data_IF_655900662450
#
_entry.id   IF_655900662450
#
_cell.length_a   1.000
_cell.length_b   1.000
_cell.length_c   1.000
_cell.angle_alpha   90.00
_cell.angle_beta   90.00
_cell.angle_gamma   90.00
#
_symmetry.space_group_name_H-M   'P 1'
#
loop_
_entity.id
_entity.type
_entity.pdbx_description
1 polymer ?
#
# COMPACT_ATOMS: atom_id res chain seq x y z
N UNK A 1 -8.32 27.44 -14.22
CA UNK A 1 -8.55 25.59 -14.24
C UNK A 1 -8.72 25.38 -12.68
N UNK A 2 -10.54 24.64 -12.62
CA UNK A 2 -11.06 24.08 -11.39
C UNK A 2 -10.21 22.72 -11.38
N UNK A 3 -9.46 22.23 -10.29
CA UNK A 3 -8.86 21.19 -9.79
C UNK A 3 -9.68 20.73 -9.04
N UNK A 4 -10.10 19.64 -8.51
CA UNK A 4 -10.41 19.09 -7.29
C UNK A 4 -9.45 18.05 -6.16
N UNK A 5 -9.13 18.56 -5.65
CA UNK A 5 -8.21 18.13 -4.13
C UNK A 5 -8.70 16.51 -3.85
N UNK A 6 -7.84 15.59 -3.74
CA UNK A 6 -8.46 14.31 -3.28
C UNK A 6 -7.40 13.78 -2.32
N UNK A 7 -7.56 13.99 -1.01
CA UNK A 7 -6.77 12.59 0.19
C UNK A 7 -6.77 11.48 0.59
N UNK A 8 -5.62 10.93 0.63
CA UNK A 8 -5.80 9.45 0.06
C UNK A 8 -4.75 9.28 1.34
N UNK A 9 -4.78 8.13 2.51
CA UNK A 9 -4.28 7.88 3.45
C UNK A 9 -4.29 6.38 3.63
N UNK A 10 -3.01 5.67 4.60
CA UNK A 10 -3.08 4.68 4.89
C UNK A 10 -2.75 4.37 6.41
N UNK A 11 -3.25 3.74 7.17
CA UNK A 11 -3.60 3.55 8.52
C UNK A 11 -3.57 2.52 9.19
N UNK A 12 -2.35 2.03 9.87
CA UNK A 12 -2.27 1.09 10.57
C UNK A 12 -2.92 1.05 11.77
N UNK A 13 -4.26 0.47 12.18
CA UNK A 13 -4.80 0.91 13.55
C UNK A 13 -4.22 0.41 14.74
N UNK A 14 -3.16 -0.66 14.75
CA UNK A 14 -3.24 -1.38 16.06
C UNK A 14 -3.96 -1.60 16.58
N UNK A 15 -4.31 -2.89 16.33
CA UNK A 15 -5.47 -3.83 16.68
C UNK A 15 -6.95 -3.32 16.97
N UNK A 16 -7.28 -3.05 15.71
CA UNK A 16 -9.28 -2.37 15.99
C UNK A 16 -10.26 -2.94 15.90
N UNK A 17 -10.71 -3.18 17.75
CA UNK A 17 -11.97 -4.16 17.91
C UNK A 17 -12.80 -3.30 19.05
N UNK A 18 -14.37 -3.93 19.03
CA UNK A 18 -15.49 -3.41 19.55
C UNK A 18 -14.86 -4.35 21.48
N UNK A 19 -15.45 -2.98 22.10
CA UNK A 19 -15.12 -3.06 23.13
C UNK A 19 -15.86 -4.72 23.90
N UNK A 20 -14.89 -5.38 25.15
CA UNK A 20 -15.23 -6.64 25.61
C UNK A 20 -15.51 -7.44 24.72
N UNK A 21 -14.41 -7.58 23.77
CA UNK A 21 -14.42 -9.03 22.41
C UNK A 21 -12.99 -9.27 22.88
N UNK A 22 -12.38 -10.26 23.04
CA UNK A 22 -11.21 -10.55 23.74
C UNK A 22 -10.55 -10.80 22.01
N UNK A 23 -9.05 -10.45 21.33
CA UNK A 23 -8.48 -10.41 20.19
C UNK A 23 -7.34 -10.74 20.87
N UNK A 24 -6.54 -11.22 20.01
CA UNK A 24 -5.23 -11.61 20.06
C UNK A 24 -4.83 -11.74 21.23
N UNK A 25 -3.42 -11.70 22.13
CA UNK A 25 -2.93 -11.75 22.93
C UNK A 25 -3.57 -10.88 23.96
N UNK A 26 -3.69 -9.62 23.75
CA UNK A 26 -4.91 -8.76 24.60
C UNK A 26 -6.23 -8.78 25.32
N UNK A 27 -6.05 -8.44 26.57
CA UNK A 27 -7.69 -8.12 27.32
C UNK A 27 -8.62 -7.25 25.68
N UNK A 28 -9.89 -7.47 26.52
CA UNK A 28 -10.66 -6.72 25.69
C UNK A 28 -10.89 -5.17 26.53
N UNK A 29 -11.02 -4.31 24.89
CA UNK A 29 -11.27 -3.00 25.57
C UNK A 29 -12.16 -2.75 26.53
N UNK A 30 -12.03 -1.90 27.41
CA UNK A 30 -13.21 -0.79 28.38
C UNK A 30 -13.38 0.00 27.11
N UNK A 31 -15.20 0.47 27.85
CA UNK A 31 -15.41 1.33 26.50
C UNK A 31 -14.66 2.71 26.76
N UNK A 32 -14.06 3.04 27.95
CA UNK A 32 -12.99 4.44 27.82
C UNK A 32 -11.83 4.19 26.91
N UNK A 33 -11.33 3.47 26.94
CA UNK A 33 -10.27 2.76 26.37
C UNK A 33 -11.32 2.33 24.27
N UNK A 34 -11.51 2.20 24.32
CA UNK A 34 -12.38 2.10 22.77
C UNK A 34 -13.20 3.60 22.23
N UNK A 35 -13.76 4.44 23.06
CA UNK A 35 -13.57 5.57 22.95
C UNK A 35 -12.49 6.33 22.40
N UNK A 36 -11.35 6.67 23.12
CA UNK A 36 -10.30 7.02 23.16
C UNK A 36 -10.04 6.80 21.87
N UNK A 37 -9.73 5.34 21.44
CA UNK A 37 -8.82 5.18 20.26
C UNK A 37 -9.73 4.83 19.04
N UNK A 38 -11.06 5.12 19.12
CA UNK A 38 -12.11 5.92 18.39
C UNK A 38 -11.53 7.20 17.85
N UNK A 39 -11.48 7.82 18.46
CA UNK A 39 -11.71 9.31 18.51
C UNK A 39 -10.50 9.59 18.77
N UNK A 40 -8.92 9.20 18.47
CA UNK A 40 -7.43 9.04 17.69
C UNK A 40 -7.54 9.14 16.60
N UNK A 41 -8.47 7.68 15.97
CA UNK A 41 -8.68 7.58 14.76
C UNK A 41 -9.18 8.41 14.05
N UNK A 42 -10.64 8.73 14.31
CA UNK A 42 -11.28 10.03 14.05
C UNK A 42 -10.74 11.06 13.65
N UNK A 43 -10.24 11.64 14.78
CA UNK A 43 -9.19 12.90 14.70
C UNK A 43 -8.00 12.77 13.48
N UNK A 44 -7.27 12.10 13.60
CA UNK A 44 -6.19 12.10 12.38
C UNK A 44 -7.15 11.87 11.45
N UNK A 45 -8.11 11.49 11.07
CA UNK A 45 -8.57 10.99 9.48
C UNK A 45 -9.35 12.77 9.60
N UNK A 46 -9.27 13.27 10.49
CA UNK A 46 -10.10 14.85 10.13
C UNK A 46 -8.82 15.95 10.32
N UNK A 47 -7.66 16.17 11.10
CA UNK A 47 -6.69 16.62 10.69
C UNK A 47 -6.35 16.74 9.38
N UNK A 48 -5.75 15.28 8.79
CA UNK A 48 -5.43 14.91 7.43
C UNK A 48 -6.09 15.62 6.24
N UNK A 49 -7.65 15.75 6.65
CA UNK A 49 -9.03 16.44 6.04
C UNK A 49 -9.22 15.17 5.09
N UNK A 50 -8.92 13.54 5.37
CA UNK A 50 -8.77 12.26 4.01
C UNK A 50 -10.22 12.43 3.53
N UNK A 51 -10.03 11.74 2.42
CA UNK A 51 -11.12 11.53 1.20
C UNK A 51 -11.53 9.88 1.35
N UNK A 52 -10.62 9.47 1.25
CA UNK A 52 -10.04 7.95 0.82
C UNK A 52 -9.22 7.33 1.90
N UNK A 53 -9.57 6.32 2.36
CA UNK A 53 -8.07 5.65 3.14
C UNK A 53 -8.71 3.81 3.37
N UNK A 54 -6.99 3.63 3.24
CA UNK A 54 -7.46 2.41 3.73
C UNK A 54 -6.65 1.95 5.23
N UNK A 55 -7.55 0.61 5.46
CA UNK A 55 -6.72 0.69 7.28
C UNK A 55 -6.25 -0.97 7.32
N UNK A 56 -5.53 -1.19 8.25
CA UNK A 56 -4.80 -2.43 8.56
C UNK A 56 -4.88 -2.55 10.34
N UNK A 57 -5.21 -3.94 10.47
CA UNK A 57 -5.13 -4.75 11.91
C UNK A 57 -6.36 -3.95 12.28
N UNK A 58 -7.62 -4.17 11.55
CA UNK A 58 -9.05 -4.16 11.86
C UNK A 58 -9.77 -5.92 11.94
N UNK A 59 -10.19 -5.45 13.62
CA UNK A 59 -11.03 -6.76 13.86
C UNK A 59 -12.32 -7.06 13.55
N UNK A 60 -12.56 -5.74 13.82
CA UNK A 60 -14.45 -5.12 13.36
C UNK A 60 -14.85 -4.30 12.58
N UNK A 61 -15.45 -4.59 11.00
CA UNK A 61 -15.86 -3.58 10.47
C UNK A 61 -16.60 -2.44 11.20
N UNK A 62 -17.39 -2.84 11.97
CA UNK A 62 -18.15 -2.04 13.07
C UNK A 62 -17.39 -0.70 13.82
N UNK A 63 -16.27 -1.38 14.54
CA UNK A 63 -15.40 -0.58 15.47
C UNK A 63 -14.59 0.34 14.04
N UNK A 64 -14.20 -0.34 13.07
CA UNK A 64 -13.65 0.92 11.86
C UNK A 64 -14.76 1.66 11.44
N UNK A 65 -16.07 1.48 11.33
CA UNK A 65 -17.04 2.41 10.78
C UNK A 65 -17.07 3.35 11.64
N UNK A 66 -17.36 3.05 13.25
CA UNK A 66 -17.57 4.37 14.31
C UNK A 66 -16.28 4.91 13.87
N UNK A 67 -14.90 4.20 14.23
CA UNK A 67 -14.02 5.52 14.27
C UNK A 67 -13.73 6.31 13.17
N UNK A 68 -13.98 6.10 11.91
CA UNK A 68 -14.41 7.21 11.07
C UNK A 68 -14.89 7.76 10.70
N UNK A 69 -16.25 7.68 11.23
CA UNK A 69 -17.73 8.73 11.54
C UNK A 69 -17.38 9.59 12.74
N UNK A 70 -16.26 9.36 13.49
CA UNK A 70 -15.87 10.62 14.58
C UNK A 70 -15.39 11.36 14.03
N UNK A 71 -14.73 11.71 12.82
CA UNK A 71 -14.11 12.69 11.58
C UNK A 71 -15.57 13.32 10.84
N UNK A 72 -15.76 14.71 11.29
CA UNK A 72 -16.67 15.25 10.54
C UNK A 72 -16.93 15.15 9.44
N UNK A 73 -15.80 15.07 8.84
CA UNK A 73 -15.75 14.86 7.11
C UNK A 73 -16.33 13.77 6.26
N UNK A 74 -15.77 12.41 7.13
CA UNK A 74 -16.17 11.17 6.92
C UNK A 74 -17.22 10.31 7.48
N UNK A 75 -18.21 11.36 7.95
CA UNK A 75 -19.37 11.02 9.01
C UNK A 75 -20.59 10.88 7.37
N UNK A 76 -21.22 9.16 7.50
CA UNK A 76 -21.71 8.56 6.68
C UNK A 76 -20.84 8.80 5.65
N UNK A 77 -19.70 8.48 5.18
CA UNK A 77 -18.96 7.23 4.09
C UNK A 77 -19.09 5.98 4.57
N UNK A 78 -18.88 5.79 3.26
CA UNK A 78 -18.82 4.39 3.00
C UNK A 78 -17.34 3.59 3.64
N UNK A 79 -17.42 2.49 4.67
CA UNK A 79 -16.78 1.75 5.29
C UNK A 79 -16.87 0.08 5.29
N UNK A 80 -16.03 -0.57 4.60
CA UNK A 80 -15.92 -1.97 4.29
C UNK A 80 -14.59 -2.69 5.01
N UNK A 81 -14.64 -3.68 5.98
CA UNK A 81 -13.57 -4.33 6.27
C UNK A 81 -14.11 -5.79 6.53
N UNK A 82 -14.14 -6.53 5.08
CA UNK A 82 -14.74 -7.89 4.37
C UNK A 82 -14.15 -8.70 5.95
N UNK A 83 -14.93 -10.01 6.37
CA UNK A 83 -14.43 -10.91 6.83
C UNK A 83 -13.44 -10.30 8.51
N UNK A 84 -13.81 -8.88 8.73
CA UNK A 84 -13.65 -8.51 9.76
C UNK A 84 -14.77 -8.60 11.32
N UNK A 85 -15.16 -9.21 11.60
CA UNK A 85 -16.27 -9.88 12.62
C UNK A 85 -16.02 -10.64 13.76
N UNK A 86 -16.66 -11.56 13.89
CA UNK A 86 -16.97 -12.59 15.52
C UNK A 86 -16.53 -13.95 14.92
N UNK A 87 -16.59 -13.98 13.53
CA UNK A 87 -16.57 -15.15 12.79
C UNK A 87 -14.95 -15.25 12.15
N UNK A 88 -14.38 -14.55 12.38
CA UNK A 88 -12.54 -14.77 12.01
C UNK A 88 -11.79 -15.79 12.86
N UNK A 89 -11.03 -16.05 12.02
CA UNK A 89 -10.18 -17.06 12.77
C UNK A 89 -9.80 -16.68 14.26
N UNK A 90 -9.88 -17.87 14.89
CA UNK A 90 -9.57 -17.79 16.58
C UNK A 90 -8.84 -18.21 17.13
N UNK A 91 -8.22 -18.06 18.49
CA UNK A 91 -7.15 -18.95 19.18
C UNK A 91 -8.26 -20.31 19.62
N UNK A 92 -7.51 -21.00 20.23
CA UNK A 92 -7.78 -21.72 21.02
C UNK A 92 -8.79 -21.98 22.00
N UNK A 93 -8.23 -20.64 23.12
CA UNK A 93 -9.07 -19.80 23.94
C UNK A 93 -10.18 -19.17 23.31
N UNK A 94 -10.69 -18.93 21.66
CA UNK A 94 -11.30 -18.24 21.34
C UNK A 94 -11.05 -16.86 20.83
N UNK A 95 -10.14 -16.17 21.21
CA UNK A 95 -9.97 -14.87 20.97
C UNK A 95 -9.79 -14.70 19.44
N UNK A 96 -9.83 -13.42 19.11
CA UNK A 96 -9.96 -13.60 17.23
C UNK A 96 -8.01 -13.14 17.27
N UNK A 97 -7.78 -14.22 16.26
CA UNK A 97 -6.67 -13.89 16.24
C UNK A 97 -5.94 -12.94 14.78
N UNK A 98 -6.26 -13.30 13.39
CA UNK A 98 -6.45 -12.80 12.28
C UNK A 98 -6.74 -11.13 12.28
N UNK A 99 -6.66 -10.25 12.16
CA UNK A 99 -6.76 -8.93 11.46
C UNK A 99 -7.09 -9.18 10.29
N UNK A 100 -7.78 -7.85 9.86
CA UNK A 100 -8.20 -7.75 8.31
C UNK A 100 -7.87 -6.38 7.77
N UNK A 101 -8.19 -5.97 6.72
CA UNK A 101 -7.71 -4.23 6.27
C UNK A 101 -9.24 -4.30 5.63
N UNK A 102 -9.14 -3.30 5.92
CA UNK A 102 -10.51 -1.95 5.43
C UNK A 102 -10.05 -1.06 4.44
N UNK A 103 -11.33 -0.07 4.50
CA UNK A 103 -11.26 0.82 3.46
C UNK A 103 -12.29 1.62 3.67
N UNK A 104 -12.43 2.78 3.96
CA UNK A 104 -13.24 4.20 3.77
C UNK A 104 -13.41 5.15 2.93
N UNK A 105 -14.27 5.55 2.26
CA UNK A 105 -14.80 6.47 1.34
C UNK A 105 -15.69 7.66 1.08
N UNK A 106 -15.39 8.89 0.72
CA UNK A 106 -16.49 9.99 0.76
C UNK A 106 -16.94 9.51 -0.42
N UNK A 107 -15.73 9.17 -1.88
CA UNK A 107 -16.44 8.39 -3.13
C UNK A 107 -17.30 7.06 -2.87
N UNK A 108 -17.97 7.64 -4.24
CA UNK A 108 -18.65 6.29 -4.31
C UNK A 108 -18.01 5.18 -4.49
N UNK A 109 -18.01 3.87 -3.38
CA UNK A 109 -17.69 2.80 -3.79
C UNK A 109 -18.73 1.73 -4.39
N UNK A 110 -17.89 1.07 -6.06
CA UNK A 110 -18.28 0.78 -6.83
C UNK A 110 -18.76 -0.73 -6.63
N UNK A 111 -17.49 -1.53 -5.89
CA UNK A 111 -16.77 -2.66 -5.83
C UNK A 111 -15.98 -2.69 -4.97
N UNK A 112 -16.62 -3.99 -3.80
CA UNK A 112 -15.41 -4.61 -2.66
C UNK A 112 -15.37 -6.06 -3.12
N UNK A 113 -13.91 -6.20 -2.56
CA UNK A 113 -13.68 -7.69 -2.83
C UNK A 113 -12.61 -7.85 -1.94
N UNK A 114 -12.55 -8.98 -1.46
CA UNK A 114 -11.66 -9.82 -0.41
C UNK A 114 -10.90 -10.61 -1.01
N UNK A 115 -9.38 -11.01 -1.02
CA UNK A 115 -8.94 -11.71 -1.83
C UNK A 115 -7.66 -12.72 -0.97
N UNK A 116 -8.27 -14.01 -0.38
CA UNK A 116 -7.08 -14.50 0.29
C UNK A 116 -6.04 -15.44 -0.14
N UNK A 117 -6.64 -15.86 -1.76
CA UNK A 117 -5.47 -16.70 -2.54
C UNK A 117 -4.57 -16.35 -3.27
N UNK A 118 -3.58 -16.55 -3.57
CA UNK A 118 -2.41 -16.03 -5.05
C UNK A 118 -3.09 -16.31 -6.37
N UNK A 119 -2.61 -15.70 -7.47
CA UNK A 119 -2.71 -16.01 -8.24
C UNK A 119 -2.86 -17.20 -9.10
N UNK A 120 -3.35 -18.13 -9.63
CA UNK A 120 -3.20 -19.38 -10.15
C UNK A 120 -2.13 -19.75 -10.86
N UNK A 121 -1.18 -21.03 -10.28
CA UNK A 121 -0.04 -21.26 -11.09
C UNK A 121 1.25 -20.42 -10.22
N UNK A 122 1.17 -19.33 -9.29
CA UNK A 122 2.46 -18.57 -8.57
C UNK A 122 2.70 -19.14 -7.16
N UNK A 123 2.11 -19.98 -6.70
CA UNK A 123 2.12 -20.57 -5.32
C UNK A 123 3.02 -21.73 -5.07
N UNK A 124 4.03 -22.09 -5.98
CA UNK A 124 4.99 -22.96 -6.27
C UNK A 124 6.45 -22.06 -6.86
N UNK A 125 7.17 -22.83 -6.08
CA UNK A 125 8.62 -22.37 -7.56
C UNK A 125 9.23 -20.66 -6.71
N UNK A 126 9.46 -20.32 -5.81
CA UNK A 126 9.80 -18.89 -5.01
C UNK A 126 11.13 -19.56 -5.38
N UNK A 127 11.62 -20.85 -4.88
CA UNK A 127 12.79 -20.87 -4.73
C UNK A 127 13.82 -21.57 -5.80
N UNK A 128 14.58 -21.48 -6.08
CA UNK A 128 15.63 -22.23 -6.71
C UNK A 128 16.75 -23.20 -6.15
N UNK A 129 17.10 -24.84 -6.50
CA UNK A 129 18.45 -25.31 -6.61
C UNK A 129 18.85 -25.30 -7.83
N UNK A 130 20.17 -25.81 -7.52
CA UNK A 130 21.01 -26.25 -8.67
C UNK A 130 21.67 -27.96 -8.50
N UNK A 131 21.47 -27.97 -9.91
CA UNK A 131 21.91 -29.39 -9.73
C UNK A 131 23.48 -29.53 -10.20
N UNK A 132 23.92 -30.58 -10.38
CA UNK A 132 25.46 -31.06 -10.23
C UNK A 132 25.97 -30.56 -11.03
N UNK A 133 25.34 -30.13 -12.41
CA UNK A 133 25.89 -29.60 -13.66
C UNK A 133 25.69 -27.90 -13.69
N UNK A 134 25.42 -27.45 -12.19
CA UNK A 134 24.96 -26.28 -12.05
C UNK A 134 23.49 -25.35 -12.93
N UNK A 135 22.58 -26.38 -13.30
CA UNK A 135 21.36 -25.63 -14.14
C UNK A 135 20.52 -25.74 -13.10
N UNK A 136 20.06 -24.47 -12.83
CA UNK A 136 18.82 -23.63 -12.25
C UNK A 136 17.84 -24.91 -12.02
N UNK A 137 16.99 -25.28 -11.06
CA UNK A 137 15.83 -25.82 -11.27
C UNK A 137 15.01 -25.04 -10.02
N UNK A 138 13.48 -25.10 -10.55
CA UNK A 138 12.65 -24.77 -9.32
C UNK A 138 12.46 -25.42 -8.26
N UNK A 139 12.42 -25.15 -6.90
CA UNK A 139 11.69 -25.61 -5.68
C UNK A 139 10.64 -25.68 -5.33
N UNK A 140 9.43 -26.40 -5.16
CA UNK A 140 8.22 -26.25 -5.04
C UNK A 140 8.51 -26.20 -3.31
N UNK A 141 7.61 -24.11 -3.58
CA UNK A 141 7.56 -23.99 -1.94
C UNK A 141 6.17 -23.78 -1.80
N UNK A 142 5.54 -24.46 -1.12
CA UNK A 142 3.57 -24.68 -1.09
C UNK A 142 3.73 -23.22 -0.61
N UNK A 143 3.33 -21.54 -0.94
CA UNK A 143 2.64 -20.55 -0.17
C UNK A 143 1.73 -19.89 -0.83
N UNK A 144 -0.04 -20.57 -1.25
CA UNK A 144 -0.79 -19.72 -2.07
C UNK A 144 -1.47 -18.84 -1.52
N UNK A 145 -1.44 -18.32 0.05
CA UNK A 145 -2.12 -17.33 0.29
C UNK A 145 -1.81 -16.42 0.77
N UNK A 146 -2.61 -15.28 0.73
CA UNK A 146 -1.81 -14.11 2.37
C UNK A 146 -2.25 -14.16 3.49
N UNK A 147 -1.86 -13.91 4.51
CA UNK A 147 -2.35 -14.36 5.40
C UNK A 147 -3.49 -12.91 6.21
N UNK A 148 -2.93 -12.11 5.76
CA UNK A 148 -4.08 -10.73 5.70
C UNK A 148 -4.86 -10.87 4.18
N UNK A 149 -6.03 -11.43 4.00
CA UNK A 149 -6.72 -10.96 2.70
C UNK A 149 -6.54 -9.71 1.91
N UNK A 150 -5.90 -9.21 0.63
CA UNK A 150 -6.13 -8.36 -0.09
C UNK A 150 -7.67 -8.01 -0.38
N UNK A 151 -7.56 -6.25 0.34
CA UNK A 151 -8.78 -5.64 -0.01
C UNK A 151 -8.44 -4.68 -1.30
N UNK A 152 -9.57 -5.32 -2.54
CA UNK A 152 -9.50 -4.85 -3.82
C UNK A 152 -10.78 -3.38 -3.91
N UNK A 153 -10.52 -2.55 -4.67
CA UNK A 153 -11.75 -1.72 -4.36
C UNK A 153 -12.15 -0.98 -5.67
N UNK A 154 -13.32 -1.24 -6.22
CA UNK A 154 -13.48 0.25 -7.79
C UNK A 154 -14.04 1.73 -6.61
N UNK A 155 -13.38 2.59 -6.79
CA UNK A 155 -13.79 3.73 -6.18
C UNK A 155 -14.46 4.59 -7.53
N UNK A 156 -15.06 5.44 -7.69
CA UNK A 156 -14.99 6.69 -8.23
C UNK A 156 -14.82 7.78 -8.23
N UNK A 157 -13.96 8.21 -9.06
CA UNK A 157 -13.51 9.62 -8.87
C UNK A 157 -14.33 10.92 -9.67
N UNK A 158 -14.15 11.56 -9.65
CA UNK A 158 -14.41 12.95 -10.19
C UNK A 158 -14.59 12.62 -11.87
N UNK A 159 -15.61 13.42 -12.95
CA UNK A 159 -15.50 12.84 -13.91
C UNK A 159 -15.97 11.33 -14.34
N UNK A 160 -16.22 10.36 -13.48
CA UNK A 160 -16.74 9.19 -13.75
C UNK A 160 -15.43 8.35 -13.88
N UNK A 161 -14.36 8.91 -13.72
CA UNK A 161 -13.11 8.22 -13.90
C UNK A 161 -12.78 6.41 -12.70
N UNK A 162 -13.02 5.49 -12.75
CA UNK A 162 -12.59 4.62 -11.93
C UNK A 162 -11.50 4.68 -11.51
N UNK A 163 -10.99 4.32 -10.20
CA UNK A 163 -9.85 3.78 -9.53
C UNK A 163 -9.75 2.81 -8.93
N UNK A 164 -9.09 1.61 -9.21
CA UNK A 164 -8.64 0.41 -8.19
C UNK A 164 -8.09 0.87 -7.29
N UNK A 165 -8.21 0.38 -6.04
CA UNK A 165 -7.31 0.56 -4.58
C UNK A 165 -7.14 -0.76 -4.37
N UNK A 166 -6.06 -0.99 -3.99
CA UNK A 166 -5.42 -1.74 -2.74
C UNK A 166 -5.52 -1.71 -1.55
N UNK A 167 -5.80 -2.22 -0.62
CA UNK A 167 -5.53 -2.02 0.73
C UNK A 167 -5.21 -3.71 1.01
N UNK A 168 -3.62 -3.58 1.60
CA UNK A 168 -2.69 -4.47 1.57
C UNK A 168 -2.19 -4.35 3.29
N UNK A 169 -1.71 -5.40 3.85
CA UNK A 169 -0.93 -5.53 5.24
C UNK A 169 -0.21 -6.59 4.99
N UNK A 170 1.24 -6.65 4.56
CA UNK A 170 1.96 -7.68 4.56
C UNK A 170 2.60 -8.03 5.74
N UNK A 171 2.62 -9.43 5.35
CA UNK A 171 3.65 -10.73 6.68
C UNK A 171 4.78 -9.44 7.39
N UNK A 172 4.78 -9.32 8.30
CA UNK A 172 5.55 -8.67 9.02
C UNK A 172 7.10 -9.45 9.67
N UNK A 173 8.07 -8.63 10.07
CA UNK A 173 9.80 -8.97 10.12
C UNK A 173 9.45 -9.92 11.32
N UNK A 174 8.42 -9.83 12.11
CA UNK A 174 8.52 -10.88 13.33
C UNK A 174 8.64 -12.77 12.76
N UNK A 175 9.50 -13.21 13.78
CA UNK A 175 9.75 -14.37 13.21
C UNK A 175 8.57 -15.74 13.72
N UNK A 176 8.42 -16.53 12.84
CA UNK A 176 7.63 -17.55 12.40
C UNK A 176 8.55 -18.88 13.17
N UNK A 177 8.05 -18.59 14.57
CA UNK A 177 8.60 -20.15 15.58
C UNK A 177 7.61 -20.88 15.39
N UNK A 178 7.65 -22.48 15.18
CA UNK A 178 6.85 -23.18 15.48
C UNK A 178 6.49 -23.48 16.65
N UNK A 179 5.26 -24.46 17.38
CA UNK A 179 5.19 -24.68 18.23
C UNK A 179 5.62 -25.42 19.26
N UNK A 180 6.20 -26.15 18.62
CA UNK A 180 7.37 -27.47 18.88
C UNK A 180 9.16 -27.13 19.15
N UNK A 181 9.02 -25.87 18.50
CA UNK A 181 10.18 -25.24 18.79
C UNK A 181 11.11 -24.61 19.66
N UNK A 182 12.30 -24.49 20.10
CA UNK A 182 13.15 -23.79 21.05
C UNK A 182 12.90 -22.36 20.82
N UNK A 183 12.48 -21.18 21.02
CA UNK A 183 12.24 -20.02 20.97
C UNK A 183 13.80 -19.28 21.48
N UNK A 184 14.64 -19.98 21.79
CA UNK A 184 15.98 -19.50 22.53
C UNK A 184 17.06 -20.01 21.90
N UNK A 185 17.01 -20.78 21.12
CA UNK A 185 17.62 -21.59 20.40
C UNK A 185 18.07 -20.12 19.36
N UNK A 186 19.50 -20.13 18.41
CA UNK A 186 19.45 -19.48 17.62
C UNK A 186 19.14 -20.02 16.40
N UNK A 187 19.54 -20.99 16.22
CA UNK A 187 19.84 -21.66 14.62
C UNK A 187 18.05 -21.94 14.59
N UNK A 188 16.83 -21.69 15.60
CA UNK A 188 15.71 -21.96 15.16
C UNK A 188 14.69 -20.22 14.77
N UNK A 189 15.60 -19.46 15.82
CA UNK A 189 15.16 -17.89 15.49
C UNK A 189 15.80 -17.90 13.96
N UNK A 190 16.98 -18.04 13.33
CA UNK A 190 17.62 -17.49 12.22
C UNK A 190 16.17 -18.96 11.27
N UNK A 191 15.75 -19.87 11.00
CA UNK A 191 15.47 -20.17 10.56
C UNK A 191 13.74 -19.52 10.39
N UNK A 192 13.16 -18.87 11.62
CA UNK A 192 11.55 -18.07 11.55
C UNK A 192 12.06 -17.05 10.94
N UNK A 193 12.90 -16.46 11.08
CA UNK A 193 13.33 -15.43 10.30
C UNK A 193 13.18 -15.44 8.76
N UNK A 194 13.59 -16.57 8.65
CA UNK A 194 13.66 -17.17 6.64
C UNK A 194 12.04 -17.47 6.33
N UNK A 195 11.51 -18.00 7.22
CA UNK A 195 9.70 -18.47 6.97
C UNK A 195 9.25 -16.74 6.77
N UNK A 196 9.43 -16.14 7.71
CA UNK A 196 8.77 -14.71 7.51
C UNK A 196 9.57 -14.50 6.57
N UNK A 197 10.52 -14.27 6.30
CA UNK A 197 10.90 -13.96 4.57
C UNK A 197 10.29 -14.06 3.86
N UNK A 198 10.17 -15.52 3.50
CA UNK A 198 10.07 -16.47 2.48
C UNK A 198 8.21 -15.84 2.82
N UNK A 199 7.32 -15.90 3.07
CA UNK A 199 6.06 -15.68 3.24
C UNK A 199 5.55 -13.96 2.58
N UNK A 200 6.66 -13.04 3.15
CA UNK A 200 6.21 -11.97 2.52
C UNK A 200 7.04 -11.65 1.56
N UNK A 201 7.80 -12.70 1.07
CA UNK A 201 8.16 -12.34 -0.36
C UNK A 201 7.17 -12.56 -1.52
N UNK A 202 6.78 -14.13 -1.27
CA UNK A 202 5.62 -14.90 -1.46
C UNK A 202 4.56 -13.35 -2.04
N UNK A 203 3.82 -12.89 -0.78
CA UNK A 203 3.05 -11.85 -0.92
C UNK A 203 3.43 -10.86 -2.02
N UNK A 204 4.26 -10.36 -1.75
CA UNK A 204 4.74 -9.18 -2.58
C UNK A 204 4.54 -9.91 -4.25
N UNK A 205 5.00 -10.99 -4.16
CA UNK A 205 4.86 -11.78 -5.85
C UNK A 205 3.76 -11.99 -6.30
N UNK A 206 2.38 -11.82 -5.10
CA UNK A 206 1.37 -12.43 -5.77
C UNK A 206 0.60 -11.39 -6.12
N UNK A 207 0.81 -9.79 -5.30
CA UNK A 207 0.59 -8.57 -5.02
C UNK A 207 1.04 -8.07 -6.61
N UNK A 208 2.18 -8.06 -7.15
CA UNK A 208 2.96 -7.38 -8.25
C UNK A 208 1.90 -8.28 -9.48
N UNK A 209 1.78 -9.36 -9.59
CA UNK A 209 1.02 -9.95 -10.86
C UNK A 209 -0.09 -10.01 -10.83
N UNK A 210 -0.94 -9.38 -9.52
CA UNK A 210 -2.27 -8.75 -9.79
C UNK A 210 -2.19 -7.52 -10.06
N UNK A 211 -1.61 -6.43 -9.57
CA UNK A 211 -1.21 -5.16 -10.32
C UNK A 211 -0.82 -5.21 -11.55
N UNK A 212 -0.08 -5.90 -11.92
CA UNK A 212 0.22 -6.08 -13.27
C UNK A 212 -0.60 -6.33 -14.42
N UNK A 213 -1.35 -7.29 -13.74
CA UNK A 213 -2.78 -7.75 -14.23
C UNK A 213 -4.00 -6.54 -14.27
N UNK A 214 -3.91 -5.77 -13.58
CA UNK A 214 -4.58 -4.68 -13.51
C UNK A 214 -4.40 -3.30 -14.23
N UNK A 215 -3.15 -3.15 -13.89
CA UNK A 215 -2.43 -1.69 -14.94
C UNK A 215 -2.64 -2.12 -16.01
N UNK A 216 -1.99 -3.20 -16.77
CA UNK A 216 -1.89 -3.81 -17.80
C UNK A 216 -3.27 -3.60 -18.67
N UNK A 217 -4.38 -3.59 -17.84
CA UNK A 217 -5.93 -3.30 -18.86
C UNK A 217 -6.82 -4.35 -19.24
N UNK A 218 -7.99 -4.79 -19.48
CA UNK A 218 -8.69 -5.51 -20.59
C UNK A 218 -8.52 -5.16 -22.13
N UNK A 219 -7.99 -3.74 -22.51
CA UNK A 219 -7.99 -3.37 -23.32
C UNK A 219 -7.14 -2.11 -23.77
N UNK A 220 -7.71 -0.93 -24.29
CA UNK A 220 -7.30 0.24 -24.49
C UNK A 220 -6.81 1.24 -23.19
N UNK A 221 -7.70 1.14 -22.98
CA UNK A 221 -7.87 2.36 -21.94
C UNK A 221 -6.93 2.15 -20.54
N UNK A 222 -6.06 2.90 -19.86
CA UNK A 222 -5.95 2.82 -19.20
C UNK A 222 -6.10 2.78 -17.18
N UNK A 223 -6.03 1.90 -16.40
CA UNK A 223 -6.81 2.03 -14.98
C UNK A 223 -5.87 2.15 -14.46
N UNK A 224 -6.57 3.81 -13.39
CA UNK A 224 -5.24 3.92 -12.33
C UNK A 224 -5.63 3.01 -11.24
N UNK A 225 -4.71 2.64 -10.83
CA UNK A 225 -4.55 1.75 -9.15
C UNK A 225 -3.77 2.87 -8.17
N UNK A 226 -4.38 2.48 -7.22
CA UNK A 226 -3.11 2.78 -5.44
C UNK A 226 -3.25 2.02 -5.12
N UNK A 227 -2.52 1.97 -4.39
CA UNK A 227 -2.03 1.04 -3.20
C UNK A 227 -1.57 1.53 -1.92
N UNK A 228 -2.44 0.82 -0.72
CA UNK A 228 -2.48 1.87 0.42
C UNK A 228 -2.15 0.82 1.63
N UNK A 229 -0.82 0.62 2.05
CA UNK A 229 -0.80 -0.33 3.36
C UNK A 229 0.74 -0.25 4.44
N UNK A 230 0.31 -1.38 5.26
CA UNK A 230 1.78 -1.70 5.78
C UNK A 230 2.35 -2.53 5.20
N UNK A 231 3.17 -2.44 4.27
CA UNK A 231 4.16 -3.53 3.71
C UNK A 231 5.46 -3.87 4.97
N UNK A 232 5.33 -3.76 5.35
CA UNK A 232 6.41 -4.43 6.60
C UNK A 232 7.58 -4.51 5.96
N UNK A 233 8.02 -3.75 5.24
CA UNK A 233 9.50 -3.00 4.82
C UNK A 233 9.27 -2.03 4.24
N UNK A 234 11.08 -1.64 4.41
CA UNK A 234 11.57 0.20 3.93
C UNK A 234 10.91 0.00 2.10
N UNK A 235 11.13 1.44 1.36
CA UNK A 235 11.04 1.79 0.21
C UNK A 235 12.11 0.68 -0.79
N UNK A 236 13.41 0.96 -0.41
CA UNK A 236 14.16 0.40 -0.62
C UNK A 236 14.82 -1.42 -0.60
N UNK A 237 13.52 -1.92 0.21
CA UNK A 237 13.69 -3.05 0.41
C UNK A 237 13.04 -4.05 -0.91
N UNK A 238 13.50 -5.10 -1.40
CA UNK A 238 13.32 -6.04 -2.15
C UNK A 238 11.88 -6.40 -2.86
N UNK A 239 11.42 -6.91 -1.52
CA UNK A 239 10.13 -6.88 -1.19
C UNK A 239 8.76 -5.71 -1.68
N UNK A 240 9.34 -4.99 -1.36
CA UNK A 240 8.42 -3.13 -2.12
C UNK A 240 9.10 -3.02 -3.39
N UNK A 241 9.94 -3.21 -3.77
CA UNK A 241 10.64 -2.72 -5.01
C UNK A 241 10.08 -4.13 -5.99
N UNK A 242 9.75 -4.79 -5.30
CA UNK A 242 9.20 -6.39 -6.42
C UNK A 242 7.17 -5.76 -6.35
N UNK A 243 6.90 -5.02 -5.37
CA UNK A 243 5.39 -4.51 -5.66
C UNK A 243 5.51 -3.43 -6.60
N UNK A 244 6.40 -2.25 -6.39
CA UNK A 244 6.04 -1.03 -7.17
C UNK A 244 6.55 -1.48 -8.80
N UNK A 245 7.99 -2.46 -9.40
CA UNK A 245 7.80 -3.34 -10.26
C UNK A 245 9.25 -2.36 -10.64
N UNK A 246 9.38 -3.06 -11.91
CA UNK A 246 11.04 -2.11 -12.70
C UNK A 246 10.65 -0.50 -13.14
N UNK A 247 11.68 -0.02 -12.88
CA UNK A 247 11.45 1.66 -13.11
C UNK A 247 11.74 2.07 -14.38
N UNK A 248 11.11 2.66 -15.04
CA UNK A 248 11.06 3.25 -16.44
C UNK A 248 12.97 3.32 -16.62
N UNK A 249 13.21 3.20 -17.75
CA UNK A 249 14.75 3.32 -17.93
C UNK A 249 14.60 4.92 -18.66
N UNK A 250 15.91 5.51 -17.91
CA UNK A 250 16.40 7.09 -17.99
C UNK A 250 16.72 7.13 -19.41
N UNK A 251 15.88 7.96 -20.27
CA UNK A 251 16.49 8.74 -21.31
C UNK A 251 18.08 8.58 -21.97
N UNK A 252 18.58 8.69 -20.99
CA UNK A 252 20.53 8.63 -21.42
C UNK A 252 20.95 7.33 -21.73
N UNK A 253 20.20 5.94 -21.16
CA UNK A 253 20.17 5.01 -22.21
C UNK A 253 19.73 4.37 -23.39
N UNK A 254 19.29 5.57 -23.98
CA UNK A 254 18.23 5.01 -25.04
C UNK A 254 19.53 5.16 -26.43
N UNK A 255 20.70 6.01 -26.30
CA UNK A 255 22.14 5.74 -27.37
C UNK A 255 22.29 4.40 -27.30
N UNK A 256 22.20 3.72 -26.21
CA UNK A 256 22.80 2.21 -26.01
C UNK A 256 21.94 1.22 -26.58
N UNK A 257 21.12 1.53 -26.77
CA UNK A 257 20.35 0.99 -27.14
C UNK A 257 19.90 0.22 -28.89
N UNK A 258 20.04 -0.76 -29.01
CA UNK A 258 20.17 -1.19 -30.47
C UNK A 258 19.11 -1.19 -32.07
N UNK A 259 17.99 -1.01 -31.37
CA UNK A 259 16.77 -0.53 -32.32
C UNK A 259 16.09 0.53 -30.96
N UNK A 260 15.95 1.67 -31.75
CA UNK A 260 15.63 2.93 -30.82
C UNK A 260 13.72 2.38 -30.95
N UNK A 261 13.43 1.40 -31.65
CA UNK A 261 11.41 1.28 -31.80
C UNK A 261 11.70 0.12 -30.58
N UNK A 262 12.42 -0.92 -30.08
CA UNK A 262 12.58 -1.45 -28.87
C UNK A 262 12.37 -0.44 -27.43
N UNK A 263 13.48 0.27 -27.68
CA UNK A 263 13.67 1.14 -26.15
C UNK A 263 12.23 1.36 -26.01
N UNK A 264 11.59 2.21 -26.66
CA UNK A 264 10.15 2.74 -26.89
C UNK A 264 9.02 1.98 -26.38
N UNK A 265 8.64 0.98 -27.40
CA UNK A 265 7.95 -0.36 -26.47
C UNK A 265 8.71 -0.73 -25.21
N UNK A 266 9.51 -1.20 -25.13
CA UNK A 266 10.14 -1.43 -23.48
C UNK A 266 9.76 -0.46 -23.14
N UNK A 267 10.46 1.02 -22.85
CA UNK A 267 10.00 1.78 -21.64
C UNK A 267 8.54 2.02 -21.73
N UNK A 268 7.74 2.04 -22.42
CA UNK A 268 6.60 1.80 -22.06
C UNK A 268 5.87 1.58 -21.58
N UNK A 269 6.03 -0.12 -21.57
CA UNK A 269 6.08 -0.80 -21.04
C UNK A 269 6.21 -0.53 -19.42
N UNK A 270 7.08 -0.31 -19.16
CA UNK A 270 7.76 0.03 -18.00
C UNK A 270 7.06 0.98 -16.99
N UNK A 271 6.53 1.94 -17.45
CA UNK A 271 5.76 2.88 -17.33
C UNK A 271 4.35 2.61 -17.09
N UNK A 272 3.66 1.98 -18.06
CA UNK A 272 2.08 1.12 -17.94
C UNK A 272 2.48 0.68 -16.60
N UNK A 273 3.66 -0.07 -15.65
CA UNK A 273 3.68 -1.21 -15.21
C UNK A 273 4.29 -0.71 -14.03
N UNK A 274 4.77 0.37 -13.27
CA UNK A 274 5.71 1.10 -12.54
C UNK A 274 4.41 1.43 -11.24
N UNK A 275 5.03 1.17 -9.89
CA UNK A 275 3.47 2.00 -9.17
C UNK A 275 5.00 2.96 -8.43
N UNK A 276 4.43 4.36 -8.48
CA UNK A 276 5.56 5.58 -7.59
C UNK A 276 5.17 5.45 -6.31
N UNK A 277 5.88 5.39 -5.52
CA UNK A 277 5.66 5.65 -4.22
C UNK A 277 5.42 7.12 -3.59
N UNK A 278 5.19 7.39 -3.13
CA UNK A 278 4.11 9.39 -2.11
C UNK A 278 5.55 9.21 -1.66
N UNK A 279 6.18 8.48 -0.71
CA UNK A 279 7.55 9.19 -0.33
C UNK A 279 8.69 9.46 -0.89
N UNK A 280 9.07 8.45 -1.87
CA UNK A 280 9.79 8.76 -3.48
C UNK A 280 9.97 10.03 -3.26
N UNK A 281 8.51 10.26 -4.21
CA UNK A 281 8.00 11.58 -4.92
C UNK A 281 8.17 12.61 -4.29
N UNK A 282 7.97 12.77 -3.19
CA UNK A 282 7.94 13.85 -1.77
C UNK A 282 9.40 14.53 -1.51
N UNK A 283 10.11 13.05 -1.74
CA UNK A 283 12.11 13.40 -1.48
C UNK A 283 12.85 14.50 -2.44
N UNK A 284 11.85 13.72 -3.71
CA UNK A 284 12.72 14.89 -4.89
C UNK A 284 11.87 15.94 -4.91
N UNK A 285 10.98 16.43 -3.64
CA UNK A 285 10.45 18.08 -4.19
C UNK A 285 11.14 18.80 -2.92
N UNK A 286 11.19 18.15 -1.62
CA UNK A 286 11.49 18.83 -0.20
C UNK A 286 12.80 17.90 -0.21
N UNK A 287 13.83 18.85 0.08
CA UNK A 287 15.28 18.35 0.86
C UNK A 287 15.46 18.36 2.30
N UNK A 288 15.81 17.09 3.05
CA UNK A 288 15.83 17.34 4.78
C UNK A 288 14.31 17.15 4.86
N UNK A 289 13.52 15.60 4.56
CA UNK A 289 12.21 15.92 4.95
C UNK A 289 12.50 14.40 5.60
N UNK A 290 12.47 14.18 6.80
CA UNK A 290 13.00 12.84 7.46
C UNK A 290 11.53 12.33 7.78
N UNK A 291 10.78 11.26 6.91
CA UNK A 291 9.60 10.63 6.94
C UNK A 291 10.02 9.20 7.60
N UNK A 292 8.75 8.55 8.32
CA UNK A 292 9.15 7.81 9.06
C UNK A 292 7.23 7.31 9.90
N UNK A 293 7.13 6.27 9.54
CA UNK A 293 6.06 5.68 9.91
C UNK A 293 6.06 4.75 11.58
N UNK A 294 6.94 4.25 11.41
CA UNK A 294 7.51 3.05 12.64
C UNK A 294 8.81 3.48 13.58
N UNK A 295 8.85 3.33 14.99
CA UNK A 295 10.10 3.31 15.76
C UNK A 295 10.19 1.93 16.33
N UNK A 296 11.33 1.44 15.87
CA UNK A 296 12.22 0.18 16.63
C UNK A 296 13.23 0.45 17.21
N UNK A 297 13.64 0.49 18.44
CA UNK A 297 15.01 0.29 19.02
C UNK A 297 15.69 1.71 18.35
N UNK A 298 15.07 2.75 18.21
CA UNK A 298 15.80 4.30 17.33
C UNK A 298 15.86 4.38 16.56
N UNK A 299 15.84 2.91 15.56
CA UNK A 299 15.38 3.04 13.96
C UNK A 299 14.00 3.33 13.54
N UNK A 300 14.35 5.02 13.15
CA UNK A 300 13.01 5.40 12.12
C UNK A 300 12.92 4.65 10.80
N UNK A 301 11.17 4.02 10.64
CA UNK A 301 11.29 3.85 9.53
C UNK A 301 10.20 3.68 8.69
N UNK A 302 9.56 3.61 7.29
CA UNK A 302 9.01 4.04 6.47
C UNK A 302 8.46 2.60 6.20
N UNK A 303 6.89 1.91 7.01
CA UNK A 303 6.91 0.87 6.91
C UNK A 303 5.15 0.91 6.06
N UNK A 304 4.68 1.73 6.08
CA UNK A 304 3.16 2.79 5.60
C UNK A 304 3.40 3.09 4.08
N UNK A 305 2.98 2.91 3.17
CA UNK A 305 3.56 3.00 1.85
C UNK A 305 1.85 3.68 1.44
N UNK A 306 2.06 4.39 0.43
CA UNK A 306 1.17 4.97 -0.58
C UNK A 306 1.79 4.85 -1.89
N UNK A 307 0.85 4.09 -3.05
CA UNK A 307 2.03 3.73 -3.97
C UNK A 307 0.90 3.93 -4.95
N UNK A 308 1.21 4.50 -5.81
CA UNK A 308 0.22 5.31 -7.44
C UNK A 308 0.93 4.66 -8.78
N UNK A 309 -0.13 4.52 -9.97
CA UNK A 309 0.33 4.29 -10.88
C UNK A 309 0.51 5.69 -11.59
N UNK A 310 0.82 5.61 -12.93
CA UNK A 310 1.41 6.61 -13.85
C UNK A 310 0.38 7.80 -14.09
N UNK A 311 -0.71 7.19 -14.17
CA UNK A 311 -2.13 8.26 -13.96
C UNK A 311 -1.96 9.81 -13.29
N UNK A 312 -1.41 9.49 -12.21
CA UNK A 312 -1.00 10.09 -11.09
C UNK A 312 0.39 10.88 -10.95
N UNK A 313 1.10 10.62 -12.11
CA UNK A 313 2.45 11.12 -12.10
C UNK A 313 2.84 11.98 -13.01
N UNK A 314 3.37 13.24 -13.02
CA UNK A 314 3.39 14.76 -13.53
C UNK A 314 3.83 14.63 -14.57
N UNK A 315 4.77 13.54 -15.06
CA UNK A 315 5.39 13.39 -16.40
C UNK A 315 4.52 12.13 -17.50
N UNK A 316 3.27 11.88 -16.99
CA UNK A 316 2.72 11.29 -17.69
C UNK A 316 1.61 12.19 -18.50
N UNK A 317 1.57 12.48 -19.95
CA UNK A 317 0.74 13.31 -20.29
C UNK A 317 -0.33 13.12 -20.71
N UNK A 318 -0.88 11.90 -20.30
CA UNK A 318 -2.24 11.38 -20.60
C UNK A 318 -2.62 11.45 -18.69
N UNK A 319 -2.10 12.02 -17.09
CA UNK A 319 -2.89 11.82 -16.35
C UNK A 319 -3.75 11.94 -16.16
N UNK A 320 -4.53 11.88 -15.24
CA UNK A 320 -5.76 12.18 -14.22
C UNK A 320 -5.70 12.85 -13.13
N UNK A 321 -4.39 13.06 -12.66
CA UNK A 321 -4.28 14.36 -11.10
C UNK A 321 -2.80 13.88 -11.54
N UNK A 322 -2.39 14.51 -10.58
CA UNK A 322 -0.97 15.06 -9.69
C UNK A 322 -0.50 15.14 -8.73
N UNK A 323 -0.21 14.31 -8.22
CA UNK A 323 0.74 14.36 -6.68
C UNK A 323 1.31 15.29 -6.49
N UNK A 324 0.70 15.96 -5.37
CA UNK A 324 0.77 17.25 -4.57
C UNK A 324 2.35 16.89 -3.52
N UNK A 325 1.61 16.17 -2.69
CA UNK A 325 2.55 16.08 -1.53
C UNK A 325 2.22 15.20 -0.58
N UNK A 326 3.16 14.57 0.38
CA UNK A 326 3.01 13.77 1.62
C UNK A 326 3.56 14.41 2.92
N UNK A 327 2.40 14.27 3.66
CA UNK A 327 2.14 14.66 4.71
C UNK A 327 2.18 13.23 5.51
N UNK A 328 2.85 13.09 7.06
CA UNK A 328 2.99 12.10 7.57
C UNK A 328 2.95 12.74 9.07
N UNK A 329 1.53 12.25 9.44
CA UNK A 329 1.06 12.37 10.93
C UNK A 329 1.72 11.19 11.92
N UNK A 330 3.06 11.80 12.75
CA UNK A 330 3.07 10.61 13.46
C UNK A 330 3.71 11.09 15.01
N UNK A 331 3.04 12.37 14.89
CA UNK A 331 3.11 13.11 16.68
C UNK A 331 3.15 12.22 17.80
N UNK A 332 2.28 10.83 17.78
CA UNK A 332 2.18 10.36 18.60
C UNK A 332 2.86 8.98 18.82
N UNK A 333 3.40 8.97 17.75
CA UNK A 333 4.66 7.22 17.65
C UNK A 333 5.83 7.29 18.50
N UNK A 334 5.97 7.07 19.50
CA UNK A 334 7.26 7.26 20.29
C UNK A 334 7.93 5.57 20.09
N UNK A 335 9.01 5.22 20.38
CA UNK A 335 10.00 4.06 20.91
C UNK A 335 9.21 3.52 21.87
N UNK A 336 8.72 2.56 22.26
CA UNK A 336 8.79 1.81 23.46
C UNK A 336 9.47 1.11 23.92
N UNK A 337 10.86 1.04 23.39
CA UNK A 337 11.96 0.16 23.40
C UNK A 337 12.60 0.85 24.68
N UNK A 338 12.78 2.33 24.14
CA UNK A 338 13.82 3.25 24.54
C UNK A 338 12.93 4.58 25.79
N UNK A 339 11.62 4.15 26.17
CA UNK A 339 11.27 4.95 27.04
C UNK A 339 10.37 4.46 28.01
N UNK A 340 10.02 4.54 29.10
CA UNK A 340 9.11 4.07 29.97
C UNK A 340 8.00 4.82 29.98
N UNK A 341 7.75 5.75 28.73
CA UNK A 341 6.13 6.23 28.42
C UNK A 341 5.30 4.93 27.65
N UNK A 342 4.65 4.10 28.86
CA UNK A 342 3.86 3.05 27.95
C UNK A 342 2.47 4.10 27.93
N UNK A 343 2.53 5.00 27.42
CA UNK A 343 1.17 6.12 27.24
C UNK A 343 0.70 5.75 26.10
N UNK A 344 -0.27 5.34 25.80
CA UNK A 344 -1.18 5.26 24.68
C UNK A 344 -1.25 3.96 24.00
N UNK A 345 -0.02 2.98 24.34
CA UNK A 345 -0.49 1.22 23.21
C UNK A 345 -1.86 1.27 23.24
N UNK A 346 -2.46 1.11 23.55
CA UNK A 346 -4.68 0.69 23.85
C UNK A 346 -4.84 1.39 22.82
N UNK A 347 -4.74 2.60 22.86
CA UNK A 347 -5.86 4.19 22.58
C UNK A 347 -5.28 5.22 21.66
N UNK A 348 -4.12 4.81 20.99
CA UNK A 348 -3.19 5.45 19.85
C UNK A 348 -2.37 4.08 18.75
N UNK A 349 -2.33 4.63 17.87
CA UNK A 349 -1.50 3.63 16.94
C UNK A 349 0.02 3.98 16.98
N UNK A 350 0.93 2.53 17.27
CA UNK A 350 2.52 2.74 16.83
C UNK A 350 2.62 3.40 15.19
N UNK A 351 1.65 3.52 14.63
CA UNK A 351 1.85 3.75 13.48
C UNK A 351 1.93 5.34 13.12
N UNK A 352 2.48 5.91 12.32
CA UNK A 352 2.06 7.42 11.73
C UNK A 352 1.30 7.05 10.54
N UNK A 353 0.65 8.37 10.24
CA UNK A 353 -0.38 7.79 9.33
C UNK A 353 0.01 9.14 7.91
N UNK A 354 0.60 8.22 6.71
CA UNK A 354 0.80 9.03 5.66
C UNK A 354 -0.45 9.41 4.79
N UNK A 355 -0.51 10.50 4.78
CA UNK A 355 -1.92 11.36 3.83
C UNK A 355 -1.05 11.71 2.69
N UNK A 356 -1.68 11.58 1.37
CA UNK A 356 -0.81 11.98 -0.02
C UNK A 356 -1.90 12.74 -0.43
N UNK A 357 -1.75 14.11 -1.01
CA UNK A 357 -2.80 15.09 -1.83
C UNK A 357 -2.37 14.74 -3.40
N UNK A 358 -3.51 14.73 -4.02
CA UNK A 358 -3.43 14.73 -5.34
C UNK A 358 -4.46 15.62 -5.81
N UNK A 359 -4.11 16.77 -6.69
CA UNK A 359 -4.71 17.16 -7.89
C UNK A 359 -5.62 16.56 -8.73
N UNK A 360 -7.05 16.16 -8.58
CA UNK A 360 -7.29 15.50 -10.00
C UNK A 360 -7.54 16.53 -11.15
N UNK A 361 -7.46 16.49 -12.41
CA UNK A 361 -7.65 16.94 -13.62
C UNK A 361 -9.23 16.80 -13.30
N UNK A 362 -9.94 17.75 -14.34
CA UNK A 362 -10.85 17.91 -14.94
C UNK A 362 -11.18 17.29 -16.29
N UNK A 363 -11.96 16.58 -17.40
CA UNK A 363 -12.08 16.49 -18.45
C UNK A 363 -11.63 17.77 -19.16
N UNK A 364 -11.95 18.60 -19.55
CA UNK A 364 -11.33 19.82 -20.34
C UNK A 364 -9.47 20.01 -19.94
N UNK A 365 -9.18 19.99 -18.75
CA UNK A 365 -7.99 20.23 -18.52
C UNK A 365 -6.79 18.89 -19.17
N UNK A 366 -7.39 17.47 -18.85
CA UNK A 366 -6.94 16.61 -19.50
C UNK A 366 -6.94 16.36 -21.34
N UNK A 367 -7.87 17.22 -21.76
CA UNK A 367 -7.83 17.15 -23.14
C UNK A 367 -6.95 18.23 -23.65
N UNK A 368 -6.62 19.58 -23.03
CA UNK A 368 -5.83 20.73 -23.14
C UNK A 368 -4.45 20.10 -23.19
N UNK A 369 -4.01 19.33 -22.25
CA UNK A 369 -2.41 18.96 -22.18
C UNK A 369 -2.10 17.81 -22.80
N UNK A 370 -3.24 16.76 -23.56
CA UNK A 370 -3.35 15.59 -25.02
C UNK A 370 -2.92 16.48 -25.99
N UNK A 371 -3.49 17.39 -26.29
CA UNK A 371 -3.65 18.37 -27.22
C UNK A 371 -2.28 18.91 -27.41
N UNK A 372 -1.88 19.50 -26.66
CA UNK A 372 -0.44 20.89 -26.32
C UNK A 372 0.51 19.44 -26.48
N UNK A 373 0.52 18.22 -26.26
CA UNK A 373 1.77 17.76 -26.17
C UNK A 373 1.98 16.84 -27.89
N UNK A 374 0.95 16.94 -28.56
CA UNK A 374 0.62 16.43 -29.87
C UNK A 374 1.45 17.48 -30.86
N UNK A 375 1.18 18.81 -30.76
CA UNK A 375 1.43 20.14 -31.39
C UNK A 375 3.19 20.06 -31.08
N UNK A 376 3.83 19.81 -30.19
CA UNK A 376 5.35 19.74 -29.75
C UNK A 376 5.90 18.71 -30.81
N UNK A 377 5.50 17.85 -31.36
CA UNK A 377 6.21 16.73 -31.91
C UNK A 377 6.58 17.23 -33.87
N UNK A 378 5.73 18.60 -34.05
CA UNK A 378 6.27 18.97 -35.29
C UNK A 378 6.84 20.50 -35.44
N UNK A 379 8.14 20.14 -34.58
CA UNK A 379 8.95 21.25 -35.05
C UNK A 379 9.79 20.59 -36.66
N UNK A 380 9.47 21.69 -37.46
CA UNK A 380 9.94 21.56 -39.02
C UNK A 380 11.50 21.33 -38.62
N UNK A 381 12.77 20.33 -38.81
CA UNK A 381 13.88 20.92 -39.11
C UNK A 381 14.41 21.77 -39.63
N UNK A 382 14.29 22.98 -39.76
CA UNK A 382 14.80 24.14 -39.87
C UNK A 382 15.92 24.45 -40.50
N UNK A 383 16.17 24.58 -41.95
CA UNK A 383 17.10 24.38 -42.77
C UNK A 383 18.22 25.16 -42.19
N UNK A 384 19.81 25.06 -42.20
CA UNK A 384 20.53 25.69 -42.67
C UNK A 384 20.74 26.43 -43.57
N UNK A 385 20.99 27.86 -43.48
CA UNK A 385 22.40 28.60 -43.99
C UNK A 385 22.15 29.91 -42.88
N UNK A 386 23.59 30.37 -42.61
CA UNK A 386 24.38 31.43 -43.34
C UNK A 386 25.72 31.02 -42.40
#
# INVERSE_FOLDING_TARGET
MSSSVLRVATFNTQLLARPGVRFHEQPPYSPEEYDAKTAFIGGLLERGQVDLAGFQEVFHEEALREAVWKAPRLRGATVNAPLADDDGPKTPDGALNAPRVGLASRLPVLKVESIAAFPPGLGQGFAVRRDENGRQQAVPVGIGFFERPVLRAEVLLPDSVPLTVYVVHLKSRRPVVLEDEDRRDPAVRALAVVRALLQRGAEAAALRVMLSREMAGRGTEPRPVMVLGDLNDELTSVTTELIRGEQPLPETLKPLMADPGDWQRKNRRLWDLHLYAASDQQAMHIKGTTLYTHIHFGDYQVLDHILFSQEFHSRNPHRIGDFRYLQVYNDHVVDTHMTDMTRNIRTASDHGVPVAEFNLLTAASRKVLQNGTSSAGNVPSGTANA
#
